data_IF_688407486871
#
_entry.id   IF_688407486871
#
_cell.length_a   1.000
_cell.length_b   1.000
_cell.length_c   1.000
_cell.angle_alpha   90.00
_cell.angle_beta   90.00
_cell.angle_gamma   90.00
#
_symmetry.space_group_name_H-M   'P 1'
#
loop_
_entity.id
_entity.type
_entity.pdbx_description
1 polymer ?
#
# COMPACT_ATOMS: atom_id res chain seq x y z
N UNK A 1 -0.51 -39.44 9.58
CA UNK A 1 0.25 -37.95 9.04
C UNK A 1 -1.50 -37.47 9.35
N UNK A 2 -1.70 -36.92 10.17
CA UNK A 2 -3.32 -36.05 10.41
C UNK A 2 -3.36 -34.97 9.77
N UNK A 3 -3.42 -34.93 8.20
CA UNK A 3 -3.52 -33.30 7.64
C UNK A 3 -4.42 -33.28 7.54
N UNK A 4 -4.61 -31.45 7.62
CA UNK A 4 -5.96 -30.84 7.64
C UNK A 4 -6.59 -31.10 6.73
N UNK A 5 -8.02 -31.29 6.58
CA UNK A 5 -9.04 -31.64 5.84
C UNK A 5 -9.09 -30.54 4.38
N UNK A 6 -8.51 -29.35 4.40
CA UNK A 6 -8.40 -28.64 2.88
C UNK A 6 -6.65 -28.93 2.60
N UNK A 7 -5.89 -29.44 2.95
CA UNK A 7 -4.87 -30.21 2.29
C UNK A 7 -5.07 -31.71 1.65
N UNK A 8 -5.88 -32.31 2.81
CA UNK A 8 -6.02 -33.71 2.15
C UNK A 8 -7.02 -33.21 0.79
N UNK A 9 -7.77 -32.47 0.45
CA UNK A 9 -8.42 -32.32 -0.78
C UNK A 9 -7.87 -31.09 -1.80
N UNK A 10 -6.71 -30.68 -1.52
CA UNK A 10 -6.20 -29.85 -2.34
C UNK A 10 -5.67 -30.59 -3.76
N UNK A 11 -4.88 -32.16 -4.00
CA UNK A 11 -4.92 -32.34 -4.71
C UNK A 11 -5.74 -33.18 -5.67
N UNK A 12 -7.27 -33.48 -5.00
CA UNK A 12 -8.21 -33.97 -6.03
C UNK A 12 -8.73 -32.57 -6.74
N UNK A 13 -8.93 -31.51 -5.97
CA UNK A 13 -9.72 -30.14 -6.75
C UNK A 13 -8.90 -30.13 -7.70
N UNK A 14 -7.70 -29.84 -7.66
CA UNK A 14 -6.50 -29.64 -8.51
C UNK A 14 -7.14 -30.31 -9.69
N UNK A 15 -7.21 -31.66 -9.71
CA UNK A 15 -7.32 -32.73 -10.92
C UNK A 15 -8.53 -32.75 -11.48
N UNK A 16 -9.28 -31.96 -10.51
CA UNK A 16 -11.10 -31.83 -11.05
C UNK A 16 -11.18 -30.68 -11.80
N UNK A 17 -10.42 -29.70 -11.69
CA UNK A 17 -10.07 -28.20 -12.02
C UNK A 17 -9.57 -28.46 -13.75
N UNK A 18 -8.31 -29.21 -13.69
CA UNK A 18 -7.80 -29.89 -15.05
C UNK A 18 -8.95 -30.62 -15.82
N UNK A 19 -9.68 -31.53 -15.57
CA UNK A 19 -10.44 -32.30 -16.23
C UNK A 19 -11.34 -31.44 -16.67
N UNK A 20 -12.20 -30.08 -15.87
CA UNK A 20 -13.19 -29.54 -16.25
C UNK A 20 -12.54 -28.23 -17.28
N UNK A 21 -11.56 -27.80 -17.33
CA UNK A 21 -10.80 -27.10 -18.40
C UNK A 21 -10.73 -27.88 -19.61
N UNK A 22 -9.80 -29.05 -19.36
CA UNK A 22 -9.85 -30.07 -20.80
C UNK A 22 -10.77 -30.20 -21.51
N UNK A 23 -12.06 -30.64 -20.76
CA UNK A 23 -13.30 -31.21 -21.31
C UNK A 23 -14.47 -30.39 -21.27
N UNK A 24 -13.55 -28.58 -21.38
CA UNK A 24 -14.65 -27.60 -21.03
C UNK A 24 -15.97 -27.51 -21.80
N UNK A 25 -15.96 -27.71 -23.25
CA UNK A 25 -16.99 -27.71 -24.51
C UNK A 25 -17.63 -29.12 -23.95
N UNK A 26 -17.54 -30.27 -23.46
CA UNK A 26 -18.12 -31.62 -23.36
C UNK A 26 -19.06 -31.58 -22.07
N UNK A 27 -18.32 -30.38 -20.81
CA UNK A 27 -19.18 -30.37 -19.90
C UNK A 27 -20.29 -28.84 -19.63
N UNK A 28 -20.41 -28.40 -21.09
CA UNK A 28 -20.73 -27.16 -21.15
C UNK A 28 -20.40 -25.54 -20.43
N UNK A 29 -19.49 -25.88 -20.15
CA UNK A 29 -18.12 -23.92 -19.46
C UNK A 29 -17.74 -23.94 -20.60
N UNK A 30 -18.32 -22.93 -20.83
CA UNK A 30 -17.49 -21.97 -21.50
C UNK A 30 -16.51 -21.26 -20.89
N UNK A 31 -15.36 -21.25 -21.20
CA UNK A 31 -14.50 -20.41 -20.79
C UNK A 31 -13.97 -19.04 -21.68
N UNK A 32 -13.50 -17.93 -20.69
CA UNK A 32 -13.17 -17.01 -21.52
C UNK A 32 -12.20 -17.13 -22.49
N UNK A 33 -12.38 -16.56 -23.37
CA UNK A 33 -10.76 -16.17 -24.44
C UNK A 33 -9.98 -15.65 -24.15
N UNK A 34 -9.14 -15.78 -23.46
CA UNK A 34 -7.42 -15.03 -22.63
C UNK A 34 -6.77 -15.10 -23.72
N UNK A 35 -5.98 -14.05 -24.38
CA UNK A 35 -4.98 -14.17 -24.99
C UNK A 35 -4.03 -14.49 -24.53
N UNK A 36 -2.65 -15.26 -25.13
CA UNK A 36 -1.42 -15.64 -24.58
C UNK A 36 -0.69 -14.70 -24.82
N UNK A 37 -0.97 -13.49 -24.02
CA UNK A 37 -0.19 -12.46 -24.20
C UNK A 37 -0.15 -11.54 -22.66
N UNK A 38 0.81 -10.81 -22.06
CA UNK A 38 0.81 -10.05 -20.77
C UNK A 38 -0.19 -8.62 -20.58
N UNK A 39 -0.53 -9.04 -19.73
CA UNK A 39 -1.95 -8.61 -19.35
C UNK A 39 -1.77 -6.62 -19.01
N UNK A 40 -0.36 -6.37 -18.57
CA UNK A 40 0.33 -5.23 -18.09
C UNK A 40 2.02 -5.46 -18.37
N UNK A 41 2.62 -3.90 -18.47
CA UNK A 41 3.74 -3.95 -18.81
C UNK A 41 4.35 -3.51 -17.39
N UNK A 42 5.50 -3.04 -17.33
CA UNK A 42 6.38 -2.26 -16.26
C UNK A 42 6.88 -1.36 -16.74
N UNK A 43 6.57 -0.15 -15.67
CA UNK A 43 7.49 0.82 -16.52
C UNK A 43 8.24 1.18 -15.11
N UNK A 44 9.57 1.75 -15.06
CA UNK A 44 10.44 2.69 -14.44
C UNK A 44 10.32 3.72 -14.49
N UNK A 45 10.14 4.55 -13.13
CA UNK A 45 10.07 6.00 -13.16
C UNK A 45 11.33 6.25 -12.55
N UNK A 46 11.44 7.90 -13.14
CA UNK A 46 13.02 8.67 -12.57
C UNK A 46 12.54 9.71 -11.34
N UNK A 47 11.39 9.76 -11.43
CA UNK A 47 10.87 10.72 -10.12
C UNK A 47 9.85 10.53 -9.03
N UNK A 48 9.75 11.30 -8.30
CA UNK A 48 8.43 10.35 -7.19
C UNK A 48 7.18 10.85 -7.75
N UNK A 49 6.22 10.40 -7.87
CA UNK A 49 4.86 10.58 -8.18
C UNK A 49 3.57 10.71 -7.07
N UNK A 50 3.02 11.54 -6.94
CA UNK A 50 1.77 11.09 -6.07
C UNK A 50 1.02 9.64 -6.79
N UNK A 51 0.42 8.91 -5.60
CA UNK A 51 -0.09 7.75 -6.21
C UNK A 51 -1.40 8.04 -7.04
N UNK A 52 -2.52 8.80 -6.59
CA UNK A 52 -3.59 9.52 -7.21
C UNK A 52 -3.30 9.90 -8.35
N UNK A 53 -2.08 10.86 -8.45
CA UNK A 53 -1.60 10.94 -10.26
C UNK A 53 -1.32 9.71 -10.99
N UNK A 54 -0.76 9.20 -10.69
CA UNK A 54 0.12 7.90 -11.61
C UNK A 54 -1.65 7.28 -11.73
N UNK A 55 -2.51 7.01 -11.08
CA UNK A 55 -3.62 6.20 -10.96
C UNK A 55 -4.63 7.67 -12.54
N UNK A 56 -4.99 8.52 -12.12
CA UNK A 56 -5.20 9.24 -13.03
C UNK A 56 -4.55 9.33 -14.28
N UNK A 57 -3.22 9.19 -14.57
CA UNK A 57 -2.35 9.31 -15.76
C UNK A 57 -2.84 7.87 -16.62
N UNK A 58 -2.86 6.65 -16.03
CA UNK A 58 -3.18 5.36 -15.78
C UNK A 58 -4.56 5.26 -16.70
N UNK A 59 -5.74 6.02 -16.12
CA UNK A 59 -6.74 6.51 -16.08
C UNK A 59 -7.71 5.09 -15.31
N UNK A 60 -7.15 4.65 -14.36
CA UNK A 60 -7.31 3.33 -13.83
C UNK A 60 -8.06 4.13 -12.15
N UNK A 61 -9.07 3.53 -11.12
CA UNK A 61 -8.88 3.94 -10.15
C UNK A 61 -8.46 3.86 -8.68
N UNK A 62 -8.21 4.18 -8.29
CA UNK A 62 -6.99 4.02 -6.90
C UNK A 62 -7.28 2.73 -6.49
N UNK A 63 -8.30 2.15 -6.46
CA UNK A 63 -8.28 0.75 -5.99
C UNK A 63 -7.45 -0.31 -6.69
N UNK A 64 -8.09 -0.16 -8.41
CA UNK A 64 -7.48 -0.91 -9.39
C UNK A 64 -5.72 -0.84 -9.44
N UNK A 65 -5.69 0.62 -9.38
CA UNK A 65 -4.24 1.25 -9.76
C UNK A 65 -3.17 0.23 -8.17
N UNK A 66 -3.50 -0.02 -6.78
CA UNK A 66 -3.37 -0.47 -5.66
C UNK A 66 -3.28 -2.28 -5.99
N UNK A 67 -3.95 -2.63 -6.39
CA UNK A 67 -4.10 -3.83 -6.71
C UNK A 67 -3.43 -4.41 -7.50
N UNK A 68 -2.87 -3.69 -8.90
CA UNK A 68 -2.08 -4.55 -9.77
C UNK A 68 -0.64 -3.62 -8.97
N UNK A 69 -0.46 -2.71 -8.46
CA UNK A 69 1.30 -2.19 -7.62
C UNK A 69 0.64 -2.17 -6.24
N UNK A 70 1.15 -3.79 -5.33
CA UNK A 70 0.33 -3.66 -4.14
C UNK A 70 1.76 -3.19 -3.12
N UNK A 71 2.88 -2.88 -3.63
CA UNK A 71 4.30 -2.59 -3.28
C UNK A 71 3.92 -1.20 -2.80
N UNK A 72 3.15 -0.02 -3.91
CA UNK A 72 2.95 1.14 -3.30
C UNK A 72 1.66 1.01 -2.20
N UNK A 73 1.86 1.18 -1.59
CA UNK A 73 0.82 1.58 -0.39
C UNK A 73 0.90 3.11 0.43
N UNK A 74 2.30 3.89 0.19
CA UNK A 74 1.92 5.22 0.73
C UNK A 74 1.41 6.01 -0.27
N UNK A 75 1.02 7.37 -0.01
CA UNK A 75 0.56 8.48 -0.97
C UNK A 75 1.67 8.70 -2.06
N UNK A 76 2.76 8.66 -2.15
CA UNK A 76 3.56 9.12 -2.63
C UNK A 76 4.41 7.51 -3.46
N UNK A 77 4.92 7.74 -4.60
CA UNK A 77 5.80 6.39 -5.14
C UNK A 77 6.95 7.29 -5.44
N UNK A 78 8.03 6.69 -4.22
CA UNK A 78 9.54 6.52 -4.58
C UNK A 78 9.68 6.17 -5.54
N UNK A 79 10.89 7.21 -6.74
CA UNK A 79 11.56 7.02 -7.82
C UNK A 79 12.84 5.93 -6.80
N UNK A 80 13.42 6.44 -5.90
CA UNK A 80 14.62 5.14 -5.22
C UNK A 80 13.92 3.62 -5.08
N UNK A 81 12.73 3.96 -4.24
CA UNK A 81 12.42 2.73 -3.50
C UNK A 81 11.32 2.01 -4.17
N UNK A 82 11.20 1.13 -5.05
CA UNK A 82 9.99 0.63 -5.71
C UNK A 82 9.59 1.27 -6.76
N UNK A 83 10.81 1.78 -7.86
CA UNK A 83 10.52 2.86 -8.80
C UNK A 83 10.02 2.06 -9.80
N UNK A 84 9.49 1.08 -10.01
CA UNK A 84 8.53 0.57 -11.16
C UNK A 84 7.20 0.48 -10.79
N UNK A 85 6.07 0.71 -11.99
CA UNK A 85 5.27 0.95 -11.89
C UNK A 85 4.67 -0.33 -13.12
N UNK A 86 3.38 -1.12 -12.21
CA UNK A 86 2.94 -1.97 -13.45
C UNK A 86 1.91 -1.20 -14.13
N UNK A 87 1.22 -1.10 -15.14
CA UNK A 87 0.16 -0.71 -15.96
C UNK A 87 -0.61 -1.79 -16.60
N UNK A 88 -1.81 -1.62 -17.22
CA UNK A 88 -2.19 -2.53 -18.54
C UNK A 88 -1.48 -2.19 -19.51
N UNK A 89 -1.30 -3.30 -20.39
CA UNK A 89 -0.74 -2.85 -21.69
C UNK A 89 -1.70 -1.61 -22.58
N UNK A 90 -2.66 -2.10 -22.77
CA UNK A 90 -3.49 -0.90 -23.35
C UNK A 90 -3.46 0.51 -22.80
N UNK A 91 -3.01 0.63 -21.41
CA UNK A 91 -2.79 1.92 -21.01
C UNK A 91 -1.56 2.96 -20.79
N UNK A 92 -0.08 1.87 -21.34
CA UNK A 92 0.86 2.42 -21.58
C UNK A 92 0.61 3.65 -21.93
N UNK A 93 0.39 3.84 -23.92
CA UNK A 93 1.23 5.52 -24.47
C UNK A 93 0.13 6.13 -23.56
N UNK A 94 -0.79 6.34 -23.27
CA UNK A 94 -2.10 7.02 -22.68
C UNK A 94 -1.41 7.48 -21.09
N UNK A 95 -0.96 6.61 -20.68
CA UNK A 95 -0.22 7.37 -19.27
C UNK A 95 1.49 8.11 -19.66
N UNK A 96 2.35 7.73 -20.74
CA UNK A 96 3.13 8.34 -21.50
C UNK A 96 2.92 9.79 -21.60
N UNK A 97 2.00 9.82 -22.44
CA UNK A 97 1.25 10.99 -23.05
C UNK A 97 1.03 11.84 -21.58
N UNK A 98 0.33 11.27 -20.73
CA UNK A 98 -0.18 12.44 -19.43
C UNK A 98 1.07 12.67 -18.71
N UNK A 99 2.13 11.49 -18.51
CA UNK A 99 3.44 12.31 -17.62
C UNK A 99 4.17 13.04 -18.64
N UNK A 100 4.04 13.20 -20.11
CA UNK A 100 4.49 14.37 -20.64
C UNK A 100 3.98 16.14 -20.69
N UNK A 101 2.46 15.65 -21.24
CA UNK A 101 1.69 16.69 -20.61
C UNK A 101 1.77 17.16 -19.47
N UNK A 102 2.25 16.59 -18.52
CA UNK A 102 2.08 17.52 -16.85
C UNK A 102 3.77 17.96 -17.03
N UNK A 103 4.46 17.02 -17.35
CA UNK A 103 5.79 17.91 -17.31
C UNK A 103 5.69 19.05 -18.16
N UNK A 104 5.43 19.19 -19.29
CA UNK A 104 5.21 20.25 -20.05
C UNK A 104 4.70 21.51 -19.46
N UNK A 105 3.63 21.29 -18.42
CA UNK A 105 2.69 22.34 -17.61
C UNK A 105 3.63 22.81 -16.40
N UNK A 106 4.47 22.08 -16.56
CA UNK A 106 5.86 22.85 -15.45
C UNK A 106 4.96 21.87 -13.96
N UNK A 107 4.02 21.10 -14.07
CA UNK A 107 3.30 20.98 -12.53
C UNK A 107 4.06 19.74 -11.90
N UNK A 108 3.65 19.67 -10.49
CA UNK A 108 4.56 19.43 -9.35
C UNK A 108 4.10 17.72 -9.37
N UNK A 109 4.70 16.86 -9.48
CA UNK A 109 4.42 15.34 -10.03
C UNK A 109 4.02 14.61 -8.44
N UNK A 110 5.04 15.13 -7.35
CA UNK A 110 4.25 15.07 -6.13
C UNK A 110 4.01 16.16 -5.14
N UNK A 111 3.09 15.74 -4.43
CA UNK A 111 2.22 17.04 -3.20
C UNK A 111 2.61 16.64 -2.16
N UNK A 112 2.90 15.30 -1.79
CA UNK A 112 2.99 14.78 -0.55
C UNK A 112 4.88 15.03 -0.46
N UNK A 113 4.61 15.70 1.26
CA UNK A 113 6.37 16.07 1.12
C UNK A 113 6.28 16.05 2.82
N UNK A 114 7.74 15.36 3.15
CA UNK A 114 7.82 15.83 4.82
C UNK A 114 7.72 16.92 5.36
N UNK A 115 6.81 16.78 7.09
CA UNK A 115 6.40 17.96 7.28
C UNK A 115 6.68 18.03 9.05
N UNK A 116 7.35 18.52 9.65
CA UNK A 116 7.70 18.48 11.06
C UNK A 116 6.84 19.48 11.57
N UNK A 117 5.65 18.44 12.69
CA UNK A 117 4.48 18.69 13.62
C UNK A 117 4.73 20.05 14.25
N UNK A 118 4.34 21.38 14.05
CA UNK A 118 4.66 22.42 14.95
C UNK A 118 4.09 22.52 16.38
N UNK A 119 4.54 22.93 17.43
CA UNK A 119 4.28 23.36 18.55
C UNK A 119 2.83 23.82 19.04
N UNK A 120 2.22 23.21 19.27
CA UNK A 120 0.38 22.91 19.30
C UNK A 120 -0.38 22.57 18.35
N UNK A 121 0.29 22.45 17.31
CA UNK A 121 0.01 22.04 15.95
C UNK A 121 -0.94 20.42 16.35
N UNK A 122 -1.83 20.19 15.76
CA UNK A 122 -2.23 18.87 15.90
C UNK A 122 -2.87 17.95 14.69
N UNK A 123 -2.58 16.81 14.42
CA UNK A 123 -3.12 15.93 13.13
C UNK A 123 -4.60 16.29 12.32
N UNK A 124 -5.37 16.75 13.10
CA UNK A 124 -6.26 17.94 12.81
C UNK A 124 -6.12 18.76 12.10
N UNK A 125 -5.67 20.15 12.40
CA UNK A 125 -5.25 21.04 12.11
C UNK A 125 -4.30 21.26 10.74
N UNK A 126 -3.37 20.22 11.06
CA UNK A 126 -2.55 19.60 9.85
C UNK A 126 -3.58 18.88 8.53
N UNK A 127 -4.14 18.05 8.54
CA UNK A 127 -5.22 17.67 7.86
C UNK A 127 -6.66 18.72 7.04
N UNK A 128 -6.80 19.52 8.18
CA UNK A 128 -7.70 20.98 7.37
C UNK A 128 -7.05 21.34 6.89
N UNK A 129 -5.32 21.87 7.18
CA UNK A 129 -4.62 23.12 6.48
C UNK A 129 -4.57 22.09 5.69
N UNK A 130 -4.05 20.95 5.22
CA UNK A 130 -3.46 20.26 3.58
C UNK A 130 -4.72 20.01 2.68
N UNK A 131 -6.01 19.76 3.42
CA UNK A 131 -7.16 19.97 2.50
C UNK A 131 -7.44 18.21 2.44
N UNK A 132 -7.06 17.34 3.19
CA UNK A 132 -7.60 16.06 3.17
C UNK A 132 -7.78 15.36 4.51
N UNK A 133 -8.25 14.08 4.42
CA UNK A 133 -9.16 13.63 5.86
C UNK A 133 -7.85 13.17 6.32
N UNK A 134 -8.72 13.20 7.72
CA UNK A 134 -7.41 12.80 9.11
C UNK A 134 -7.22 11.43 8.78
N UNK A 135 -7.93 10.32 8.58
CA UNK A 135 -7.85 9.44 8.23
C UNK A 135 -7.06 8.63 6.81
N UNK A 136 -6.66 9.68 5.80
CA UNK A 136 -6.23 9.27 4.74
C UNK A 136 -4.56 9.82 5.31
N UNK A 137 -4.32 11.54 6.13
CA UNK A 137 -3.23 11.47 6.50
C UNK A 137 -2.32 10.60 7.68
N UNK A 138 -3.72 9.91 8.46
CA UNK A 138 -3.07 8.57 9.55
C UNK A 138 -2.56 7.21 8.63
N UNK A 139 -3.59 7.11 7.29
CA UNK A 139 -2.96 5.97 6.44
C UNK A 139 -1.47 6.10 5.57
N UNK A 140 -1.54 7.33 5.31
CA UNK A 140 -0.40 7.97 4.84
C UNK A 140 1.19 7.74 5.47
N UNK A 141 0.98 8.31 6.84
CA UNK A 141 1.85 7.69 7.73
C UNK A 141 2.16 6.42 8.65
N UNK A 142 1.42 5.34 8.45
CA UNK A 142 0.84 4.13 9.33
C UNK A 142 1.23 4.39 10.83
N UNK A 143 -0.45 5.43 10.80
CA UNK A 143 -0.11 6.04 12.42
C UNK A 143 -1.57 4.87 12.56
N UNK A 144 -2.24 4.30 13.65
CA UNK A 144 -2.87 3.86 14.49
C UNK A 144 -3.93 4.78 14.80
N UNK A 145 -5.18 4.50 14.99
CA UNK A 145 -5.92 5.48 15.05
C UNK A 145 -5.73 5.66 17.42
N UNK A 146 -6.25 6.90 17.82
CA UNK A 146 -5.70 7.03 18.84
C UNK A 146 -4.36 7.30 19.28
N UNK A 147 -3.46 7.12 18.09
CA UNK A 147 -2.17 7.82 18.14
C UNK A 147 -1.81 9.00 18.65
N UNK A 148 -1.22 9.35 19.42
CA UNK A 148 -0.58 10.45 20.30
C UNK A 148 0.48 10.74 19.41
N UNK A 149 0.29 12.06 18.73
CA UNK A 149 1.43 12.71 18.18
C UNK A 149 1.86 14.08 18.53
N UNK A 150 2.94 13.46 18.62
CA UNK A 150 3.41 15.42 19.22
C UNK A 150 4.45 16.47 18.97
N UNK A 151 4.64 17.25 18.80
CA UNK A 151 5.50 18.32 18.24
C UNK A 151 6.81 17.67 17.94
N UNK A 152 7.28 18.45 16.97
CA UNK A 152 8.77 17.99 16.30
C UNK A 152 8.28 16.53 15.49
N UNK A 153 7.30 15.78 15.73
CA UNK A 153 7.22 14.38 14.41
C UNK A 153 7.36 14.72 13.22
N UNK A 154 7.80 14.23 12.05
CA UNK A 154 7.92 14.28 10.60
C UNK A 154 6.94 13.11 10.37
N UNK A 155 5.91 14.13 9.58
CA UNK A 155 5.13 13.06 8.95
C UNK A 155 5.28 13.58 7.53
N UNK A 156 4.73 12.54 6.35
CA UNK A 156 4.30 13.01 5.19
C UNK A 156 2.79 13.78 5.04
N UNK A 157 2.58 15.23 4.37
CA UNK A 157 1.54 15.85 4.47
C UNK A 157 1.67 16.42 3.24
N UNK A 158 0.31 16.84 2.54
CA UNK A 158 0.28 17.59 0.90
C UNK A 158 0.63 18.67 1.69
N UNK A 159 1.77 19.50 0.88
CA UNK A 159 2.09 21.46 1.30
C UNK A 159 2.04 21.49 -0.89
N UNK A 160 1.78 23.08 -0.22
CA UNK A 160 1.79 24.10 -1.66
C UNK A 160 3.24 24.29 -1.52
N UNK A 161 3.68 24.06 -3.13
CA UNK A 161 4.99 24.95 -3.57
C UNK A 161 6.22 23.97 -4.60
N UNK A 162 7.46 24.43 -4.62
CA UNK A 162 8.01 23.60 -4.85
C UNK A 162 8.71 22.08 -3.92
N UNK A 163 8.20 21.23 -4.28
CA UNK A 163 8.18 19.97 -4.19
C UNK A 163 10.36 19.54 -3.82
N UNK A 164 10.26 19.12 -3.10
CA UNK A 164 11.56 18.87 -2.93
C UNK A 164 12.18 17.31 -2.82
N UNK A 165 12.18 16.66 -4.38
CA UNK A 165 12.01 15.38 -4.11
C UNK A 165 13.14 14.53 -3.17
N UNK A 166 14.17 14.86 -3.23
CA UNK A 166 15.09 14.58 -2.06
C UNK A 166 14.76 13.84 -0.83
N UNK A 167 13.86 15.07 -0.51
CA UNK A 167 13.51 15.07 1.03
C UNK A 167 12.08 14.28 1.34
N UNK A 168 11.21 13.99 0.11
CA UNK A 168 10.49 12.57 -0.08
C UNK A 168 11.13 11.46 -0.44
N UNK A 169 12.00 11.42 -0.99
CA UNK A 169 12.93 9.78 -1.54
C UNK A 169 13.42 9.46 0.13
N UNK A 170 13.78 10.59 1.20
CA UNK A 170 14.79 10.49 2.09
C UNK A 170 13.67 10.16 3.60
N UNK A 171 12.46 10.30 2.93
CA UNK A 171 11.59 10.31 4.17
C UNK A 171 11.34 9.04 4.81
N UNK A 172 11.60 8.80 6.61
CA UNK A 172 11.04 7.05 6.87
C UNK A 172 9.74 7.85 7.73
N UNK A 173 9.15 6.70 7.93
CA UNK A 173 7.49 6.97 8.48
C UNK A 173 8.08 7.08 9.92
N UNK A 174 7.09 8.03 10.32
CA UNK A 174 7.85 8.18 12.22
C UNK A 174 7.36 6.20 12.77
N UNK A 175 8.00 6.30 13.51
CA UNK A 175 7.98 4.44 14.62
C UNK A 175 7.19 4.94 15.70
N UNK A 176 5.57 5.29 16.10
CA UNK A 176 5.39 5.46 17.03
C UNK A 176 4.75 4.34 18.03
N UNK A 177 5.96 4.12 19.19
CA UNK A 177 5.41 3.09 19.86
C UNK A 177 4.40 3.32 20.78
N UNK A 178 3.67 2.82 20.87
CA UNK A 178 2.68 2.67 21.82
C UNK A 178 2.92 1.72 22.90
N UNK A 179 2.95 2.46 24.27
CA UNK A 179 3.11 1.51 25.22
C UNK A 179 2.07 0.81 25.69
N UNK A 180 1.67 -0.44 25.15
CA UNK A 180 1.02 -1.18 25.96
C UNK A 180 1.05 -1.55 26.86
N UNK A 181 0.41 -0.95 28.19
CA UNK A 181 0.46 -1.92 29.51
C UNK A 181 -0.41 -2.63 29.25
N UNK A 182 0.26 -3.97 29.49
CA UNK A 182 -0.18 -5.35 30.13
C UNK A 182 -0.74 -5.29 31.31
N UNK A 183 -1.36 -5.46 32.25
CA UNK A 183 -2.19 -5.95 33.45
C UNK A 183 -0.96 -7.35 33.84
N UNK A 184 -0.48 -7.08 34.83
CA UNK A 184 0.86 -8.36 35.03
C UNK A 184 -0.31 -9.30 35.50
N UNK A 185 -0.15 -10.46 35.21
CA UNK A 185 -0.80 -11.99 35.53
C UNK A 185 0.16 -12.19 36.60
N UNK A 186 -0.39 -12.53 37.42
CA UNK A 186 -0.15 -13.16 38.84
C UNK A 186 -0.64 -14.90 38.54
N UNK A 187 0.32 -16.08 38.55
CA UNK A 187 -0.01 -16.80 39.07
C UNK A 187 -0.02 -17.11 40.48
N UNK A 188 -0.94 -17.68 41.17
CA UNK A 188 -0.77 -18.16 42.53
C UNK A 188 0.47 -19.63 42.08
N UNK A 189 1.36 -19.99 42.65
CA UNK A 189 2.16 -21.05 42.88
C UNK A 189 1.16 -22.24 43.52
N UNK A 190 0.80 -23.48 43.01
CA UNK A 190 0.16 -24.74 43.79
C UNK A 190 1.24 -25.47 44.41
N UNK A 191 1.02 -26.05 45.36
CA UNK A 191 1.25 -27.18 46.39
C UNK A 191 2.08 -28.27 45.29
N UNK A 192 3.11 -28.33 44.85
CA UNK A 192 4.05 -29.58 44.06
C UNK A 192 4.01 -28.58 42.33
N UNK A 193 3.91 -27.08 42.02
CA UNK A 193 4.10 -26.31 41.00
C UNK A 193 5.52 -26.16 41.34
N UNK A 194 6.17 -26.05 39.63
CA UNK A 194 7.71 -25.70 39.52
C UNK A 194 7.32 -24.47 37.97
N UNK A 195 8.43 -23.86 38.54
CA UNK A 195 8.80 -22.73 37.26
C UNK A 195 8.65 -23.42 36.20
N UNK A 196 9.36 -24.64 36.23
CA UNK A 196 9.24 -25.15 34.68
C UNK A 196 7.80 -26.15 34.41
N UNK A 197 7.19 -25.83 35.39
CA UNK A 197 5.61 -26.67 34.97
C UNK A 197 4.65 -25.31 34.91
N UNK A 198 5.03 -24.13 35.18
CA UNK A 198 4.01 -22.66 34.66
C UNK A 198 4.39 -22.06 33.21
N UNK A 199 5.97 -22.31 32.81
CA UNK A 199 6.32 -21.78 31.51
C UNK A 199 5.67 -22.90 30.33
#
# INVERSE_FOLDING_TARGET
LNMPAETRHYVPKLIALKNILLNANALGVKLPDLPNRPYFVTIEKSRPIDLQLAAQFARMSVEDFVALNPAHNRPVISARRNNEIKLPADRLDQFKAAMARHEADSKAFATWQPYTLKTGETLDTLAQRAGVQMNELRKANGLRDGAKIVAGTRLLAPQKGIVDEQRVESFEAPRVYEQIERPAQYHTVGKRESLASIA
#
